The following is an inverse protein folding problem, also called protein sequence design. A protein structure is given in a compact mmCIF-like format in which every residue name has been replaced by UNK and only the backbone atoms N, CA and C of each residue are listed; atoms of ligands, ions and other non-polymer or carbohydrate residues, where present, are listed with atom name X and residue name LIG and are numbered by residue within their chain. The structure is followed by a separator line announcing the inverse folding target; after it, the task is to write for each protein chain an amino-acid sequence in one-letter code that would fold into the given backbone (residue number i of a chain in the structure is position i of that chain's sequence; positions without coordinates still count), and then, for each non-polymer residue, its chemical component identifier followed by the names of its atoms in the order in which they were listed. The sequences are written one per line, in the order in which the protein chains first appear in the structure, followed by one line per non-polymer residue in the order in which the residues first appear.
data_IF_697183915241
#
_entry.id   IF_697183915241
#
_cell.length_a   1.000
_cell.length_b   1.000
_cell.length_c   1.000
_cell.angle_alpha   90.00
_cell.angle_beta   90.00
_cell.angle_gamma   90.00
#
_symmetry.space_group_name_H-M   'P 1'
#
loop_
_entity.id
_entity.type
_entity.pdbx_description
1 polymer ?
#
# COMPACT_ATOMS: atom_id res chain seq x y z
N UNK A 1 11.69 8.36 -3.35
CA UNK A 1 10.94 8.45 -1.83
C UNK A 1 11.48 9.69 -1.40
N UNK A 2 10.41 10.43 -0.74
CA UNK A 2 10.72 12.05 -0.23
C UNK A 2 11.75 11.40 0.99
N UNK A 3 12.82 11.34 0.78
CA UNK A 3 14.48 11.44 2.21
C UNK A 3 13.60 12.32 3.30
N UNK A 4 13.79 11.56 4.40
CA UNK A 4 13.51 12.19 5.72
C UNK A 4 15.15 13.42 6.19
N UNK A 5 14.20 14.34 5.05
CA UNK A 5 15.55 15.56 5.89
C UNK A 5 15.45 15.85 7.02
N UNK A 6 16.70 16.17 7.57
CA UNK A 6 16.94 17.39 8.59
C UNK A 6 18.06 17.83 8.76
N UNK A 7 17.97 18.47 10.24
CA UNK A 7 19.59 19.96 10.34
C UNK A 7 20.67 18.54 9.92
N UNK A 8 21.50 18.91 9.29
CA UNK A 8 23.02 18.44 8.87
C UNK A 8 23.07 17.88 7.35
N UNK A 9 21.66 17.58 7.04
CA UNK A 9 22.25 16.95 5.64
C UNK A 9 22.56 17.54 4.86
N UNK A 10 22.86 17.54 3.50
CA UNK A 10 23.93 18.26 2.59
C UNK A 10 25.06 18.56 3.23
N UNK A 11 25.22 18.87 4.10
CA UNK A 11 27.08 18.75 4.32
C UNK A 11 27.79 17.35 4.36
N UNK A 12 29.29 17.29 4.74
CA UNK A 12 29.70 16.08 4.55
C UNK A 12 29.44 14.78 5.35
N UNK A 13 28.56 14.88 6.22
CA UNK A 13 27.82 13.82 7.02
C UNK A 13 26.90 13.20 5.87
N UNK A 14 26.39 13.96 5.08
CA UNK A 14 25.30 12.90 4.19
C UNK A 14 25.39 13.82 2.55
N UNK A 15 26.23 13.89 2.00
CA UNK A 15 26.29 15.06 0.64
C UNK A 15 25.30 14.12 -0.52
N UNK A 16 24.87 13.47 -0.20
CA UNK A 16 24.20 12.52 -1.38
C UNK A 16 22.98 13.15 -1.21
N UNK A 17 22.58 13.72 -0.38
CA UNK A 17 21.14 14.01 -0.13
C UNK A 17 21.41 15.62 -0.11
N UNK A 18 22.55 16.60 -0.73
CA UNK A 18 22.34 18.14 -1.00
C UNK A 18 21.76 18.37 -1.74
N UNK A 19 21.36 17.51 -3.67
CA UNK A 19 20.00 17.90 -4.50
C UNK A 19 18.52 18.08 -3.76
N UNK A 20 18.31 17.15 -2.49
CA UNK A 20 17.01 16.89 -2.58
C UNK A 20 16.34 18.28 -1.21
N UNK A 21 17.77 18.59 -0.69
CA UNK A 21 17.86 20.13 0.52
C UNK A 21 17.38 20.58 -0.65
N UNK A 22 18.52 20.75 -1.65
CA UNK A 22 17.67 21.81 -2.39
C UNK A 22 16.87 22.18 -3.18
N UNK A 23 15.94 20.90 -3.46
CA UNK A 23 14.82 20.78 -3.65
C UNK A 23 13.56 21.68 -3.13
N UNK A 24 14.15 20.93 -1.68
CA UNK A 24 13.03 21.16 -0.50
C UNK A 24 13.49 23.43 -0.25
N UNK A 25 13.97 23.54 -0.44
CA UNK A 25 14.79 24.66 -0.36
C UNK A 25 14.04 25.27 -0.92
N UNK A 26 14.06 25.35 -2.42
CA UNK A 26 13.35 26.22 -3.66
C UNK A 26 12.02 25.87 -3.30
N UNK A 27 11.18 24.64 -2.59
CA UNK A 27 10.13 24.63 -2.60
C UNK A 27 9.81 25.68 -1.66
N UNK A 28 10.40 25.54 -0.38
CA UNK A 28 9.92 26.60 0.67
C UNK A 28 10.22 27.99 0.42
N UNK A 29 10.88 28.18 -0.38
CA UNK A 29 11.66 29.70 -1.07
C UNK A 29 10.41 30.02 -2.25
N UNK A 30 9.91 29.25 -3.23
CA UNK A 30 8.63 29.61 -3.98
C UNK A 30 7.51 29.71 -2.78
N UNK A 31 7.23 29.52 -2.05
CA UNK A 31 6.08 29.60 -1.09
C UNK A 31 6.37 30.74 -0.21
N UNK A 32 7.35 31.70 -0.46
CA UNK A 32 7.51 33.11 0.20
C UNK A 32 8.51 32.85 1.57
N UNK A 33 8.95 32.26 1.58
CA UNK A 33 9.28 31.60 3.30
C UNK A 33 11.08 32.25 2.93
N UNK A 34 11.86 33.44 3.70
CA UNK A 34 12.75 33.64 3.50
C UNK A 34 14.13 32.96 3.35
N UNK A 35 14.52 32.07 2.72
CA UNK A 35 15.89 31.16 2.79
C UNK A 35 16.40 31.16 1.55
N UNK A 36 17.60 31.04 1.09
CA UNK A 36 18.82 30.77 0.27
C UNK A 36 18.94 29.40 -0.12
N UNK A 37 18.56 29.21 -1.33
CA UNK A 37 18.89 27.25 -1.63
C UNK A 37 20.50 27.40 -1.52
N UNK A 38 21.10 26.37 -1.50
CA UNK A 38 22.57 26.11 -0.79
C UNK A 38 22.50 24.51 -0.89
N UNK A 39 21.45 23.68 -0.93
CA UNK A 39 21.23 22.06 -0.57
C UNK A 39 21.79 21.81 0.56
N UNK A 40 21.79 22.56 1.85
CA UNK A 40 22.43 22.52 3.32
C UNK A 40 21.38 22.98 4.04
N UNK A 41 20.78 21.82 4.81
CA UNK A 41 19.84 21.33 5.47
C UNK A 41 20.47 22.53 7.15
N UNK A 42 21.24 23.37 7.34
CA UNK A 42 21.34 24.50 8.05
C UNK A 42 20.52 24.79 9.45
N UNK A 43 20.92 25.41 10.29
CA UNK A 43 20.08 25.54 11.41
C UNK A 43 18.89 26.92 10.47
N UNK A 44 19.05 27.75 9.77
CA UNK A 44 18.38 28.36 8.79
C UNK A 44 17.00 27.90 8.45
N UNK A 45 17.68 26.70 7.52
CA UNK A 45 16.56 25.56 7.14
C UNK A 45 15.59 24.71 7.84
N UNK A 46 15.96 24.78 9.42
CA UNK A 46 15.36 23.57 10.17
C UNK A 46 14.37 25.13 10.94
N UNK A 47 14.60 25.90 10.89
CA UNK A 47 13.62 27.05 11.72
C UNK A 47 12.80 27.41 10.54
N UNK A 48 12.82 27.14 9.07
CA UNK A 48 11.82 27.29 8.23
C UNK A 48 11.46 26.18 7.96
N UNK A 49 11.75 24.81 8.17
CA UNK A 49 10.64 23.69 8.25
C UNK A 49 10.10 24.02 9.37
N UNK A 50 10.16 23.90 10.76
CA UNK A 50 9.57 24.24 11.64
C UNK A 50 8.32 25.46 11.38
N UNK A 51 8.64 26.56 10.92
CA UNK A 51 7.75 27.74 10.80
C UNK A 51 6.69 27.08 9.71
N UNK A 52 6.88 26.56 9.01
CA UNK A 52 6.23 25.83 7.71
C UNK A 52 4.71 24.59 8.50
N UNK A 53 5.57 23.72 8.86
CA UNK A 53 5.24 22.60 9.93
C UNK A 53 3.96 23.27 10.73
N UNK A 54 4.42 24.70 11.00
CA UNK A 54 3.33 25.39 12.20
C UNK A 54 2.11 25.54 11.51
N UNK A 55 2.77 26.49 10.00
CA UNK A 55 1.68 27.04 9.78
C UNK A 55 0.76 26.36 8.82
N UNK A 56 1.11 24.92 8.55
CA UNK A 56 0.52 24.01 7.79
C UNK A 56 -0.11 23.08 9.19
N UNK A 57 -0.32 23.92 10.35
CA UNK A 57 -0.88 22.44 11.30
C UNK A 57 -0.15 21.29 11.43
N UNK A 58 1.46 21.51 10.89
CA UNK A 58 1.67 19.85 11.10
C UNK A 58 2.29 20.00 12.69
N UNK A 59 3.37 18.39 13.32
CA UNK A 59 3.94 18.72 14.19
C UNK A 59 5.70 19.33 13.94
N UNK A 60 5.71 20.35 14.40
CA UNK A 60 7.23 21.28 14.14
C UNK A 60 8.24 20.83 14.73
N UNK A 61 8.49 19.34 14.29
CA UNK A 61 9.61 18.66 14.56
C UNK A 61 10.84 19.49 13.65
N UNK A 62 11.09 19.80 12.87
CA UNK A 62 12.05 20.21 11.79
C UNK A 62 12.17 19.11 10.80
N UNK A 63 11.73 17.67 11.19
CA UNK A 63 11.75 16.50 10.01
C UNK A 63 11.00 17.08 8.74
N UNK A 64 11.74 16.67 7.66
CA UNK A 64 10.81 16.96 6.65
C UNK A 64 10.64 15.39 6.47
N UNK A 65 9.95 14.57 6.49
CA UNK A 65 9.40 13.63 6.48
C UNK A 65 7.70 13.49 5.37
N UNK A 66 7.43 12.61 5.46
CA UNK A 66 6.07 12.35 4.37
C UNK A 66 4.91 13.48 4.11
N UNK A 67 4.65 13.73 5.23
CA UNK A 67 3.65 14.68 5.99
C UNK A 67 3.96 16.24 5.63
N UNK A 68 5.58 16.64 5.92
CA UNK A 68 5.57 17.88 5.27
C UNK A 68 6.17 17.84 4.05
N UNK A 69 6.64 16.93 3.31
CA UNK A 69 7.03 16.81 1.63
C UNK A 69 5.23 17.19 0.84
N UNK A 70 4.53 16.10 1.64
CA UNK A 70 2.95 16.56 1.05
C UNK A 70 2.34 17.93 0.99
N UNK A 71 2.50 18.80 2.13
CA UNK A 71 1.94 19.79 2.33
C UNK A 71 2.70 21.02 1.32
N UNK A 72 4.33 20.12 1.32
CA UNK A 72 5.13 21.54 0.14
C UNK A 72 4.94 20.87 -0.67
N UNK A 73 3.91 20.28 -1.29
CA UNK A 73 3.63 19.87 -3.02
C UNK A 73 2.17 20.68 -3.04
N UNK A 74 1.57 20.51 -1.66
CA UNK A 74 -0.06 20.91 -2.25
C UNK A 74 -0.19 22.22 -2.53
N UNK A 75 0.60 23.30 -2.90
CA UNK A 75 0.76 24.56 -3.38
C UNK A 75 0.96 24.91 -4.54
N UNK A 76 1.18 23.86 -5.44
CA UNK A 76 2.06 24.29 -6.81
C UNK A 76 0.90 23.87 -7.59
N UNK A 77 -0.28 23.38 -7.02
CA UNK A 77 -1.26 23.19 -7.89
C UNK A 77 -2.50 24.32 -8.23
N UNK A 78 -2.31 25.47 -7.46
CA UNK A 78 -3.50 26.51 -7.23
C UNK A 78 -3.16 27.65 -7.48
N UNK A 79 -2.31 28.29 -8.80
CA UNK A 79 -2.43 29.01 -9.88
C UNK A 79 -2.02 28.54 -11.12
N UNK A 80 -3.12 28.96 -11.86
CA UNK A 80 -3.58 28.87 -13.88
C UNK A 80 -4.36 28.31 -14.07
N UNK A 81 -5.45 29.08 -14.71
CA UNK A 81 -6.82 28.11 -15.16
C UNK A 81 -6.45 27.93 -16.89
N UNK A 82 -7.36 27.69 -17.40
CA UNK A 82 -8.14 26.27 -17.32
C UNK A 82 -7.86 25.41 -18.44
N UNK A 83 -7.64 24.02 -18.68
CA UNK A 83 -7.57 23.04 -19.43
C UNK A 83 -8.42 21.83 -19.08
N UNK A 84 -9.57 22.01 -20.24
CA UNK A 84 -10.02 20.61 -20.42
C UNK A 84 -9.44 19.39 -20.55
N UNK A 85 -8.95 18.58 -19.44
CA UNK A 85 -9.35 17.00 -19.22
C UNK A 85 -9.54 16.53 -18.27
N UNK A 86 -10.39 15.42 -18.07
CA UNK A 86 -11.12 14.99 -17.04
C UNK A 86 -10.35 14.79 -15.49
N UNK A 87 -11.19 15.36 -14.82
CA UNK A 87 -10.57 15.80 -12.89
C UNK A 87 -10.41 13.88 -12.80
N UNK A 88 -9.45 13.84 -12.13
CA UNK A 88 -8.60 12.68 -11.22
C UNK A 88 -9.81 12.77 -9.64
N UNK A 89 -10.50 11.80 -10.14
CA UNK A 89 -11.64 11.89 -8.82
C UNK A 89 -11.34 11.48 -7.81
N UNK A 90 -10.61 12.41 -7.11
CA UNK A 90 -10.52 11.71 -5.43
C UNK A 90 -11.75 10.44 -5.11
N UNK A 91 -11.36 9.43 -4.97
CA UNK A 91 -12.41 8.64 -4.68
C UNK A 91 -13.12 8.74 -2.82
N UNK A 92 -14.38 8.20 -3.38
CA UNK A 92 -15.63 8.54 -1.97
C UNK A 92 -15.39 7.46 -1.12
N UNK A 93 -16.41 7.68 -0.09
CA UNK A 93 -16.66 6.23 0.78
C UNK A 93 -18.00 5.68 -0.38
N UNK A 94 -18.94 7.16 -0.98
CA UNK A 94 -19.86 6.36 -1.63
C UNK A 94 -19.36 6.00 -3.01
N UNK A 95 -18.23 6.59 -3.39
CA UNK A 95 -18.27 5.95 -5.08
C UNK A 95 -17.44 4.15 -4.36
N UNK A 96 -16.85 4.23 -3.38
CA UNK A 96 -16.31 2.73 -3.09
C UNK A 96 -17.71 1.85 -2.90
N UNK A 97 -18.57 2.49 -2.04
CA UNK A 97 -20.09 1.34 -1.60
C UNK A 97 -20.45 1.57 -3.13
N UNK A 98 -20.33 1.69 -4.02
CA UNK A 98 -21.08 1.74 -5.59
C UNK A 98 -20.17 0.64 -6.19
N UNK A 99 -19.17 0.52 -5.94
CA UNK A 99 -18.01 -0.20 -6.39
C UNK A 99 -18.19 -1.70 -5.91
N UNK A 100 -17.94 -1.88 -4.44
CA UNK A 100 -18.13 -3.20 -3.65
C UNK A 100 -19.19 -2.76 -2.95
N UNK A 101 -20.38 -3.18 -3.28
CA UNK A 101 -21.82 -3.00 -2.56
C UNK A 101 -21.76 -3.70 -0.95
N UNK A 102 -20.62 -5.07 -0.98
CA UNK A 102 -20.52 -6.05 0.06
C UNK A 102 -19.89 -5.29 1.15
N UNK A 103 -18.89 -4.55 0.71
CA UNK A 103 -17.93 -3.73 2.05
C UNK A 103 -18.47 -3.06 3.02
N UNK A 104 -18.18 -3.26 4.22
CA UNK A 104 -18.98 -2.69 5.75
C UNK A 104 -18.58 -1.38 5.18
N UNK A 105 -19.75 -0.11 5.46
CA UNK A 105 -19.08 1.22 5.11
C UNK A 105 -17.92 1.61 6.04
N UNK A 106 -18.38 1.19 7.69
CA UNK A 106 -16.91 1.29 8.11
C UNK A 106 -15.92 0.63 7.81
N UNK A 107 -15.38 0.20 6.97
CA UNK A 107 -14.22 -0.31 6.50
C UNK A 107 -13.99 0.89 5.10
N UNK A 108 -15.27 0.74 4.42
CA UNK A 108 -14.57 1.84 3.37
C UNK A 108 -14.31 2.95 3.91
N UNK A 109 -15.02 3.48 5.04
CA UNK A 109 -14.47 5.04 5.23
C UNK A 109 -12.97 4.97 5.52
N UNK A 110 -12.70 3.76 6.16
CA UNK A 110 -11.70 3.68 6.94
C UNK A 110 -10.46 3.41 5.75
N UNK A 111 -10.63 2.71 4.65
CA UNK A 111 -9.74 2.61 3.82
C UNK A 111 -9.73 3.82 2.91
N UNK A 112 -10.72 4.54 2.82
CA UNK A 112 -10.52 5.78 1.88
C UNK A 112 -9.61 6.88 1.26
N UNK A 113 -9.36 7.15 2.45
CA UNK A 113 -8.61 7.96 2.84
C UNK A 113 -6.48 7.28 2.49
N UNK A 114 -6.77 6.67 2.95
CA UNK A 114 -5.26 5.69 2.78
C UNK A 114 -5.59 5.79 1.30
N UNK A 115 -6.67 5.16 0.42
CA UNK A 115 -6.45 4.92 -0.94
C UNK A 115 -6.27 6.08 -2.10
N UNK A 116 -6.92 7.02 -1.12
CA UNK A 116 -6.39 8.57 -2.19
C UNK A 116 -5.15 8.88 -2.02
N UNK A 117 -4.77 8.93 -0.79
CA UNK A 117 -2.94 9.62 -0.88
C UNK A 117 -2.35 8.47 -1.46
N UNK A 118 -2.17 6.55 -0.92
CA UNK A 118 -1.20 5.83 -2.09
C UNK A 118 -1.15 6.06 -3.08
N UNK A 119 -2.83 6.25 -3.68
CA UNK A 119 -2.92 5.76 -5.63
C UNK A 119 -2.14 6.91 -6.24
N UNK A 120 -1.70 8.23 -5.55
CA UNK A 120 -1.20 9.29 -6.02
C UNK A 120 0.07 8.92 -5.73
N UNK A 121 1.08 8.08 -4.48
CA UNK A 121 2.42 7.79 -4.92
C UNK A 121 2.42 6.97 -5.69
N UNK A 122 1.34 5.85 -5.74
CA UNK A 122 1.83 4.72 -7.06
C UNK A 122 1.46 5.03 -8.30
N UNK A 123 1.40 6.17 -8.45
CA UNK A 123 0.96 6.83 -10.29
C UNK A 123 -0.18 6.03 -10.59
N UNK A 124 -1.58 5.70 -9.66
CA UNK A 124 -2.79 5.04 -10.08
C UNK A 124 -4.00 6.18 -10.23
N UNK A 125 -3.41 7.49 -10.97
CA UNK A 125 -4.59 8.21 -10.36
C UNK A 125 -5.64 8.29 -11.82
N UNK A 126 -5.09 8.06 -13.41
CA UNK A 126 -5.82 7.75 -14.00
C UNK A 126 -7.25 6.92 -13.85
N UNK A 127 -8.57 7.31 -13.88
CA UNK A 127 -9.66 6.50 -13.66
C UNK A 127 -9.38 4.75 -14.30
N UNK A 128 -8.95 4.36 -15.19
CA UNK A 128 -8.79 2.87 -15.80
C UNK A 128 -8.07 2.53 -14.80
N UNK A 129 -6.71 2.89 -14.83
CA UNK A 129 -5.59 2.16 -13.53
C UNK A 129 -6.82 2.10 -11.60
N UNK A 130 -7.51 3.07 -11.70
CA UNK A 130 -8.32 3.13 -9.99
C UNK A 130 -9.25 1.88 -10.31
N UNK A 131 -9.78 1.78 -11.50
CA UNK A 131 -10.70 0.95 -11.83
C UNK A 131 -10.42 -0.43 -11.54
N UNK A 132 -9.38 -1.07 -12.61
CA UNK A 132 -8.46 -2.03 -12.26
C UNK A 132 -8.10 -2.05 -11.04
N UNK A 133 -7.43 -1.79 -10.13
CA UNK A 133 -6.63 -1.74 -9.64
C UNK A 133 -7.77 -2.22 -7.70
N UNK A 134 -8.86 -1.08 -8.00
CA UNK A 134 -10.29 -1.28 -6.88
C UNK A 134 -10.76 -2.63 -7.02
N UNK A 135 -11.14 -3.58 -8.63
CA UNK A 135 -11.39 -4.33 -8.91
C UNK A 135 -10.50 -5.46 -8.03
N UNK A 136 -9.08 -5.29 -8.44
CA UNK A 136 -8.42 -6.72 -7.89
C UNK A 136 -8.17 -6.88 -6.10
N UNK A 137 -8.21 -5.36 -5.60
CA UNK A 137 -8.37 -5.81 -3.91
C UNK A 137 -9.79 -5.78 -3.63
N UNK A 138 -10.70 -5.89 -4.09
CA UNK A 138 -12.33 -5.47 -3.47
C UNK A 138 -12.71 -6.71 -3.89
N UNK A 139 -12.05 -7.96 -4.86
CA UNK A 139 -11.80 -9.52 -5.00
C UNK A 139 -10.94 -9.96 -3.66
N UNK A 140 -9.90 -9.56 -3.62
CA UNK A 140 -8.90 -10.49 -3.14
C UNK A 140 -9.34 -10.22 -1.14
N UNK A 141 -10.17 -8.88 -1.00
CA UNK A 141 -9.92 -8.84 0.39
C UNK A 141 -11.74 -8.23 0.75
N UNK A 142 -12.34 -9.32 -0.20
CA UNK A 142 -13.94 -9.65 0.07
C UNK A 142 -14.30 -7.70 0.16
N UNK A 143 -14.10 -7.16 -0.29
CA UNK A 143 -14.93 -5.91 -0.36
C UNK A 143 -14.26 -4.90 0.38
N UNK A 144 -12.82 -5.63 0.78
CA UNK A 144 -12.10 -4.83 2.60
C UNK A 144 -12.63 -5.21 3.55
N UNK A 145 -13.74 -5.90 3.74
CA UNK A 145 -14.26 -6.84 5.05
C UNK A 145 -12.75 -7.67 5.86
N UNK A 146 -11.63 -8.19 5.02
CA UNK A 146 -10.83 -9.00 5.60
C UNK A 146 -9.75 -8.50 5.29
N UNK A 147 -8.34 -8.08 5.74
CA UNK A 147 -6.99 -7.64 5.88
C UNK A 147 -6.03 -9.14 6.46
N UNK A 148 -6.54 -10.29 6.88
CA UNK A 148 -5.86 -11.29 7.48
C UNK A 148 -7.08 -12.31 7.09
N UNK A 149 -6.01 -13.81 6.61
CA UNK A 149 -6.14 -14.62 7.01
C UNK A 149 -6.91 -15.28 8.16
N UNK A 150 -7.99 -16.15 8.26
CA UNK A 150 -8.19 -16.75 9.65
C UNK A 150 -7.49 -17.89 9.77
N UNK A 151 -7.39 -18.55 9.08
CA UNK A 151 -6.89 -20.46 9.30
C UNK A 151 -7.53 -20.84 9.65
N UNK A 152 -8.49 -20.94 10.07
CA UNK A 152 -9.32 -21.60 11.30
C UNK A 152 -9.74 -22.61 10.79
N UNK A 153 -9.45 -23.68 10.04
CA UNK A 153 -10.01 -24.51 9.46
C UNK A 153 -10.22 -25.77 10.27
N UNK A 154 -11.51 -26.51 9.19
CA UNK A 154 -11.66 -28.75 10.22
C UNK A 154 -10.63 -29.09 9.80
N UNK A 155 -10.83 -30.51 10.27
CA UNK A 155 -10.06 -31.39 9.55
C UNK A 155 -10.40 -31.85 8.30
N UNK A 156 -11.58 -31.89 8.21
CA UNK A 156 -12.09 -31.74 6.82
C UNK A 156 -11.72 -31.03 5.30
N UNK A 157 -11.82 -29.93 6.05
CA UNK A 157 -11.75 -28.85 5.26
C UNK A 157 -10.04 -28.69 4.92
N UNK A 158 -9.32 -28.63 6.29
CA UNK A 158 -7.56 -28.60 5.37
C UNK A 158 -7.50 -30.02 4.32
N UNK A 159 -8.22 -31.15 4.59
CA UNK A 159 -7.83 -32.34 3.47
C UNK A 159 -8.50 -31.78 1.84
N UNK A 160 -8.76 -30.95 2.13
CA UNK A 160 -10.00 -30.63 0.90
C UNK A 160 -9.03 -29.15 0.31
N UNK A 161 -8.92 -28.18 1.25
CA UNK A 161 -8.24 -27.40 0.61
C UNK A 161 -6.52 -27.18 0.63
N UNK A 162 -5.85 -27.97 1.60
CA UNK A 162 -4.46 -28.34 1.54
C UNK A 162 -4.36 -29.54 1.81
N UNK A 163 -4.80 -30.58 0.80
CA UNK A 163 -5.04 -31.83 1.23
C UNK A 163 -2.91 -32.12 0.46
N UNK A 164 -2.52 -31.71 -0.15
CA UNK A 164 -0.88 -31.97 -0.57
C UNK A 164 -0.48 -32.17 1.06
N UNK A 165 -0.78 -31.31 2.21
CA UNK A 165 -0.02 -31.19 3.47
C UNK A 165 -0.53 -31.88 4.46
N UNK A 166 -2.11 -32.20 4.12
CA UNK A 166 -2.78 -32.63 5.25
C UNK A 166 -2.92 -34.15 4.24
N UNK A 167 -2.32 -34.82 4.26
CA UNK A 167 -2.41 -36.31 3.57
C UNK A 167 -3.34 -37.58 4.10
N UNK A 168 -3.62 -37.27 5.29
CA UNK A 168 -4.65 -38.29 6.03
C UNK A 168 -5.80 -37.28 7.46
N UNK A 169 -6.34 -37.92 7.35
CA UNK A 169 -7.43 -37.34 9.19
C UNK A 169 -6.43 -37.13 10.24
N UNK A 170 -5.55 -38.32 10.52
CA UNK A 170 -4.89 -38.30 11.39
C UNK A 170 -3.70 -36.90 11.83
N UNK A 171 -3.15 -36.83 10.72
CA UNK A 171 -2.37 -35.58 10.35
C UNK A 171 -3.40 -34.52 10.73
N UNK A 172 -4.38 -34.25 9.64
CA UNK A 172 -5.36 -33.30 9.83
C UNK A 172 -6.24 -32.76 11.38
N UNK A 173 -6.50 -34.11 11.73
CA UNK A 173 -7.00 -33.67 13.32
C UNK A 173 -6.16 -32.95 14.17
N UNK A 174 -4.62 -32.50 14.27
CA UNK A 174 -3.44 -32.97 15.13
C UNK A 174 -3.46 -31.31 14.58
N UNK A 175 -3.64 -30.49 13.50
CA UNK A 175 -4.26 -29.40 12.84
C UNK A 175 -5.46 -28.37 13.06
N UNK A 176 -6.28 -29.14 13.07
CA UNK A 176 -7.88 -28.52 12.82
C UNK A 176 -7.94 -27.40 14.26
N UNK A 177 -8.33 -26.59 13.92
CA UNK A 177 -8.57 -25.07 14.41
C UNK A 177 -7.56 -24.37 15.28
N UNK A 178 -6.51 -24.90 14.74
CA UNK A 178 -5.12 -23.94 14.92
C UNK A 178 -4.57 -23.38 13.89
N UNK A 179 -4.49 -21.80 13.56
CA UNK A 179 -4.23 -21.28 12.77
C UNK A 179 -2.93 -21.41 12.49
N UNK A 180 -2.14 -20.76 13.90
CA UNK A 180 -0.50 -20.95 13.57
C UNK A 180 0.08 -21.82 13.25
N UNK A 181 -0.31 -23.28 13.83
CA UNK A 181 -0.14 -24.41 13.51
C UNK A 181 -0.26 -24.68 11.74
N UNK A 182 -1.30 -23.65 11.13
CA UNK A 182 -2.01 -24.38 9.82
C UNK A 182 -0.45 -23.69 9.03
N UNK A 183 -1.26 -22.12 9.34
CA UNK A 183 -0.21 -21.36 9.16
C UNK A 183 1.32 -21.81 8.43
N UNK A 184 2.04 -22.32 9.59
CA UNK A 184 3.51 -23.15 9.92
C UNK A 184 3.81 -23.80 8.97
N UNK A 185 2.89 -24.97 9.09
CA UNK A 185 2.96 -25.88 7.60
C UNK A 185 2.54 -25.57 6.75
N UNK A 186 1.82 -24.60 5.94
CA UNK A 186 1.16 -24.69 4.85
C UNK A 186 1.95 -23.42 3.94
N UNK A 187 2.87 -22.88 5.34
CA UNK A 187 3.85 -21.68 4.74
C UNK A 187 5.40 -21.78 5.06
N UNK A 188 5.75 -23.04 5.28
CA UNK A 188 7.02 -23.51 5.69
C UNK A 188 7.79 -23.61 4.69
N UNK A 189 8.98 -23.07 4.81
CA UNK A 189 10.40 -23.42 3.62
C UNK A 189 10.14 -22.64 2.00
N UNK A 190 8.94 -21.77 2.58
CA UNK A 190 8.43 -21.16 1.40
C UNK A 190 8.73 -19.46 1.37
N UNK A 191 9.31 -18.52 0.07
CA UNK A 191 9.11 -17.03 0.36
C UNK A 191 9.86 -17.05 1.65
N UNK A 192 11.19 -17.33 1.72
CA UNK A 192 12.28 -16.91 2.49
C UNK A 192 11.53 -17.10 4.15
N UNK A 193 10.42 -17.97 4.06
CA UNK A 193 10.18 -18.76 5.98
C UNK A 193 11.20 -19.63 5.86
N UNK A 194 11.01 -19.77 7.33
CA UNK A 194 12.20 -21.14 7.88
C UNK A 194 11.60 -22.16 7.83
N UNK A 195 11.39 -23.49 8.54
CA UNK A 195 10.53 -24.72 8.52
C UNK A 195 9.58 -24.27 9.93
N UNK A 196 8.47 -25.63 10.05
CA UNK A 196 7.39 -25.94 10.29
C UNK A 196 7.93 -25.32 11.86
N UNK A 197 9.12 -25.45 12.55
CA UNK A 197 9.39 -25.15 13.76
C UNK A 197 9.41 -23.66 14.10
N UNK A 198 10.04 -22.89 13.01
CA UNK A 198 10.88 -21.69 13.23
C UNK A 198 9.10 -20.69 13.20
N UNK A 199 7.91 -21.47 12.77
CA UNK A 199 6.83 -20.06 13.17
C UNK A 199 6.83 -19.21 12.23
N UNK A 200 7.83 -19.16 11.21
CA UNK A 200 7.85 -18.29 10.32
C UNK A 200 6.58 -17.84 9.68
N UNK A 201 5.81 -19.44 8.99
CA UNK A 201 4.66 -19.35 8.46
C UNK A 201 3.56 -18.61 8.91
N UNK A 202 3.66 -18.41 10.43
CA UNK A 202 2.27 -17.73 11.30
C UNK A 202 3.01 -16.33 11.03
N UNK A 203 3.50 -16.30 11.58
CA UNK A 203 4.36 -14.78 11.70
C UNK A 203 4.32 -13.88 9.87
N UNK A 204 4.57 -14.60 9.40
CA UNK A 204 4.42 -13.72 7.60
C UNK A 204 3.23 -14.67 7.08
N UNK A 205 1.87 -15.14 7.36
CA UNK A 205 1.04 -15.15 6.61
C UNK A 205 0.33 -13.95 5.95
N UNK A 206 -0.44 -14.65 5.28
CA UNK A 206 -1.31 -13.74 4.53
C UNK A 206 -2.17 -12.53 5.20
N UNK A 207 -2.06 -11.46 4.59
CA UNK A 207 -2.59 -9.71 4.95
C UNK A 207 -2.45 -8.64 4.09
N UNK A 208 -3.33 -7.93 4.18
CA UNK A 208 -3.26 -6.98 3.49
C UNK A 208 -4.90 -6.99 2.72
N UNK A 209 -4.87 -5.98 1.73
CA UNK A 209 -5.86 -5.95 0.42
C UNK A 209 -5.43 -6.87 -0.47
N UNK A 210 -4.17 -7.04 -0.78
CA UNK A 210 -3.44 -8.10 -1.99
C UNK A 210 -2.97 -9.64 -1.17
N UNK A 211 -2.89 -9.88 -0.01
CA UNK A 211 -2.54 -11.52 0.29
C UNK A 211 -0.90 -11.22 0.59
N UNK A 212 -0.49 -10.40 1.14
CA UNK A 212 1.13 -9.95 1.01
C UNK A 212 1.28 -11.34 2.18
N UNK A 213 2.27 -12.42 1.56
CA UNK A 213 2.55 -13.23 2.47
C UNK A 213 4.50 -13.52 2.22
N UNK A 214 4.84 -14.25 2.99
CA UNK A 214 6.22 -14.87 3.06
C UNK A 214 7.23 -13.70 3.47
N UNK A 215 8.24 -14.18 4.20
CA UNK A 215 9.33 -13.24 4.20
C UNK A 215 10.02 -12.31 3.77
N UNK A 216 10.10 -13.05 2.69
CA UNK A 216 11.33 -12.22 1.13
C UNK A 216 10.17 -11.32 1.18
N UNK A 217 8.88 -11.29 0.68
CA UNK A 217 8.13 -10.64 0.52
C UNK A 217 7.53 -9.03 1.92
N UNK A 218 7.31 -9.79 2.68
CA UNK A 218 7.64 -8.62 4.25
C UNK A 218 8.59 -7.89 4.03
N UNK A 219 9.67 -8.98 3.74
CA UNK A 219 10.86 -8.07 3.85
C UNK A 219 11.42 -6.93 2.84
N UNK A 220 11.10 -7.17 1.58
CA UNK A 220 11.09 -6.33 0.70
C UNK A 220 9.95 -4.71 0.41
N UNK A 221 8.89 -5.39 0.89
CA UNK A 221 8.14 -4.56 1.14
C UNK A 221 8.13 -3.46 2.20
N UNK A 222 8.94 -4.25 3.41
CA UNK A 222 9.41 -3.54 4.54
C UNK A 222 10.20 -2.16 3.35
N UNK A 223 11.11 -3.15 3.70
CA UNK A 223 12.60 -2.53 2.82
C UNK A 223 12.19 -1.13 1.95
N UNK A 224 11.63 -1.33 0.80
CA UNK A 224 10.68 0.05 0.03
C UNK A 224 10.34 1.05 0.60
N UNK A 225 9.81 0.74 1.86
CA UNK A 225 8.95 1.68 2.14
C UNK A 225 9.75 2.36 3.86
N UNK A 226 11.25 2.03 3.92
CA UNK A 226 11.51 1.76 5.29
C UNK A 226 10.70 1.75 6.54
N UNK A 227 9.82 0.74 6.49
CA UNK A 227 9.49 0.08 7.40
C UNK A 227 10.03 -1.04 8.35
N UNK A 228 9.60 -1.26 9.38
CA UNK A 228 10.19 -2.81 9.89
C UNK A 228 9.27 -3.49 10.17
N UNK A 229 8.75 -4.34 8.74
CA UNK A 229 7.73 -5.25 9.05
C UNK A 229 8.72 -6.95 9.15
N UNK A 230 9.83 -7.05 9.55
CA UNK A 230 10.27 -8.28 10.14
C UNK A 230 9.42 -8.15 12.12
N UNK A 231 9.93 -6.93 12.59
CA UNK A 231 9.24 -6.84 13.42
C UNK A 231 7.86 -7.05 14.02
N UNK A 232 7.35 -5.69 13.00
CA UNK A 232 5.73 -5.86 13.15
C UNK A 232 5.20 -5.71 11.38
N UNK A 233 5.20 -7.15 11.33
CA UNK A 233 4.46 -7.58 10.56
C UNK A 233 2.61 -7.44 10.59
N UNK A 234 2.05 -7.31 11.60
CA UNK A 234 0.81 -7.19 11.92
C UNK A 234 0.32 -6.10 11.12
N UNK A 235 0.76 -4.99 11.49
CA UNK A 235 0.47 -3.71 10.73
C UNK A 235 0.78 -3.38 9.32
N UNK A 236 0.58 -4.41 8.90
CA UNK A 236 0.11 -4.54 7.27
C UNK A 236 -1.59 -5.06 7.66
N UNK A 237 -2.09 -5.51 8.24
CA UNK A 237 -3.39 -5.36 8.34
C UNK A 237 -4.00 -4.73 9.64
N UNK A 238 -3.55 -4.38 10.34
CA UNK A 238 -4.07 -3.28 11.26
C UNK A 238 -4.32 -1.85 11.00
N UNK A 239 -3.07 -1.25 9.75
CA UNK A 239 -3.11 -0.04 9.37
C UNK A 239 -3.59 0.16 7.93
N UNK A 240 -4.43 0.94 7.64
CA UNK A 240 -4.90 1.46 6.56
C UNK A 240 -4.05 1.60 5.54
N UNK A 241 -2.90 2.38 5.63
CA UNK A 241 -2.38 2.89 5.09
C UNK A 241 -1.15 1.88 4.51
N UNK A 242 -0.54 1.31 5.66
CA UNK A 242 0.22 -0.45 4.97
C UNK A 242 -0.31 -1.44 4.18
N UNK A 243 -1.96 -1.92 4.57
CA UNK A 243 -2.55 -2.27 4.06
C UNK A 243 -2.59 -2.09 2.53
N UNK A 244 -3.10 -0.72 2.17
CA UNK A 244 -2.85 -0.15 0.74
C UNK A 244 -1.38 -0.10 0.03
N UNK A 245 -0.77 -0.11 1.00
CA UNK A 245 0.53 0.35 0.22
C UNK A 245 1.38 -0.95 -0.20
N UNK A 246 1.12 -2.30 0.52
CA UNK A 246 1.44 -3.42 -0.05
C UNK A 246 0.64 -3.66 -1.17
N UNK A 247 -0.72 -3.53 -1.32
CA UNK A 247 -1.12 -3.88 -2.71
C UNK A 247 -0.85 -3.02 -3.93
N UNK A 248 -0.26 -1.56 -3.66
CA UNK A 248 -0.07 -0.71 -4.49
C UNK A 248 1.12 -0.90 -4.91
N UNK A 249 2.68 -2.00 -4.29
CA UNK A 249 3.50 -1.63 -4.21
C UNK A 249 3.58 -3.08 -5.00
N UNK A 250 2.58 -4.29 -4.72
CA UNK A 250 2.67 -5.33 -5.36
C UNK A 250 2.13 -5.06 -6.92
N UNK A 251 1.27 -3.99 -6.35
CA UNK A 251 1.04 -3.23 -8.60
C UNK A 251 1.79 -3.11 -9.08
N UNK A 252 3.05 -2.40 -8.78
CA UNK A 252 3.92 -1.99 -9.03
C UNK A 252 5.01 -2.60 -9.57
N UNK A 253 5.86 -3.40 -8.42
CA UNK A 253 6.67 -4.07 -8.72
C UNK A 253 6.37 -5.56 -10.01
N UNK A 254 5.48 -6.12 -10.00
CA UNK A 254 4.57 -6.32 -11.08
C UNK A 254 4.23 -5.98 -12.59
N UNK A 255 4.66 -4.45 -12.33
CA UNK A 255 4.33 -3.69 -13.70
C UNK A 255 2.66 -3.62 -14.36
N UNK A 256 1.75 -3.63 -13.16
CA UNK A 256 0.09 -3.55 -13.89
C UNK A 256 0.12 -2.58 -14.37
N UNK A 257 0.32 -1.41 -14.11
CA UNK A 257 0.12 -0.41 -14.79
C UNK A 257 -0.37 -0.19 -16.30
N UNK A 258 0.76 -0.82 -17.47
CA UNK A 258 0.73 -1.35 -18.50
C UNK A 258 -0.44 -2.20 -18.94
N UNK A 259 -0.83 -3.56 -18.13
CA UNK A 259 -1.82 -4.26 -18.31
C UNK A 259 -3.20 -3.03 -18.15
N UNK A 260 -3.29 -1.97 -17.18
CA UNK A 260 -4.49 -1.89 -17.01
C UNK A 260 -4.71 -0.37 -18.38
N UNK A 261 -3.45 0.07 -18.77
CA UNK A 261 -3.59 0.87 -19.62
C UNK A 261 -4.09 0.28 -20.94
N UNK A 262 -3.83 -0.97 -21.22
CA UNK A 262 -4.32 -2.22 -22.27
C UNK A 262 -5.58 -2.37 -22.32
N UNK A 263 -6.42 -1.95 -21.15
CA UNK A 263 -7.57 -2.33 -20.25
C UNK A 263 -7.78 -4.06 -20.18
N UNK A 264 -6.57 -4.74 -19.68
CA UNK A 264 -6.30 -6.12 -19.42
C UNK A 264 -6.60 -6.77 -18.47
N UNK A 265 -7.43 -7.19 -17.87
CA UNK A 265 -8.45 -7.62 -16.48
C UNK A 265 -7.35 -9.02 -16.72
N UNK A 266 -7.21 -9.90 -17.42
CA UNK A 266 -6.63 -11.17 -17.77
C UNK A 266 -5.48 -11.48 -17.35
N UNK A 267 -5.05 -10.50 -18.10
CA UNK A 267 -3.35 -10.92 -17.76
C UNK A 267 -3.12 -9.95 -16.08
N UNK A 268 -3.98 -9.14 -15.59
CA UNK A 268 -3.42 -8.61 -14.22
C UNK A 268 -4.07 -9.87 -13.53
N UNK A 269 -5.32 -10.19 -13.81
CA UNK A 269 -5.77 -11.71 -12.61
C UNK A 269 -5.00 -12.49 -12.74
N UNK A 270 -4.31 -12.87 -13.97
CA UNK A 270 -3.34 -13.69 -13.75
C UNK A 270 -2.31 -13.95 -13.15
N UNK A 271 -1.29 -12.61 -13.35
CA UNK A 271 -0.56 -12.34 -12.36
C UNK A 271 -0.25 -12.22 -10.93
N UNK A 272 -1.57 -11.83 -10.48
CA UNK A 272 -2.40 -11.31 -9.09
C UNK A 272 -2.23 -12.82 -8.63
N UNK A 273 -2.96 -13.96 -9.44
CA UNK A 273 -3.66 -14.84 -8.71
C UNK A 273 -3.03 -16.16 -9.13
N UNK A 274 -1.95 -16.03 -10.22
CA UNK A 274 -1.17 -17.03 -10.74
C UNK A 274 -2.24 -17.88 -11.71
N UNK A 275 -3.34 -17.46 -11.79
CA UNK A 275 -4.56 -18.17 -12.66
C UNK A 275 -5.43 -17.10 -12.39
N UNK A 276 -7.24 -17.97 -13.06
CA UNK A 276 -8.00 -17.10 -13.44
C UNK A 276 -9.03 -17.58 -12.71
N UNK A 277 -8.61 -17.90 -11.42
CA UNK A 277 -9.71 -18.00 -10.27
C UNK A 277 -10.17 -16.57 -9.86
N UNK A 278 -11.78 -16.64 -9.96
CA UNK A 278 -12.22 -15.07 -9.97
C UNK A 278 -12.70 -14.40 -10.49
N UNK A 279 -11.93 -14.50 -11.72
CA UNK A 279 -11.59 -13.37 -12.56
C UNK A 279 -13.83 -13.09 -13.28
N UNK A 280 -14.50 -14.19 -12.90
CA UNK A 280 -16.08 -13.37 -13.49
C UNK A 280 -16.06 -12.17 -12.41
N UNK A 281 -16.11 -12.36 -10.81
CA UNK A 281 -16.43 -11.75 -9.99
C UNK A 281 -15.14 -10.50 -9.98
N UNK A 282 -13.30 -10.26 -10.30
CA UNK A 282 -12.91 -9.11 -10.60
C UNK A 282 -13.46 -8.22 -11.51
N UNK A 283 -14.02 -9.18 -12.98
CA UNK A 283 -14.73 -8.24 -13.79
C UNK A 283 -15.97 -7.91 -13.66
N UNK A 284 -16.91 -7.99 -12.64
CA UNK A 284 -17.46 -7.64 -12.18
C UNK A 284 -17.78 -6.19 -11.06
N UNK A 285 -16.26 -6.30 -10.46
CA UNK A 285 -16.29 -5.30 -10.08
C UNK A 285 -15.39 -4.26 -10.97
N UNK A 286 -14.60 -4.71 -11.70
CA UNK A 286 -13.73 -3.59 -13.03
C UNK A 286 -15.30 -2.92 -13.81
N UNK A 287 -16.60 -3.21 -13.70
CA UNK A 287 -17.45 -3.13 -14.94
C UNK A 287 -18.16 -1.88 -13.57
N UNK A 288 -18.29 -2.37 -12.31
CA UNK A 288 -18.55 -1.20 -11.82
C UNK A 288 -17.95 -0.53 -11.34
N UNK A 289 -16.45 -0.23 -11.12
CA UNK A 289 -15.49 0.77 -11.22
C UNK A 289 -15.29 1.50 -12.17
N UNK A 290 -15.77 0.91 -13.76
CA UNK A 290 -15.57 2.11 -14.76
C UNK A 290 -16.93 2.77 -14.59
N UNK A 291 -17.86 2.56 -14.08
CA UNK A 291 -19.27 3.18 -14.69
C UNK A 291 -19.00 4.04 -12.87
N UNK A 292 -18.71 4.14 -12.28
CA UNK A 292 -18.43 5.21 -11.28
C UNK A 292 -17.86 6.24 -11.49
N UNK A 293 -16.45 5.92 -12.64
CA UNK A 293 -15.12 6.65 -12.43
C UNK A 293 -15.42 7.24 -14.20
N UNK A 294 -16.15 6.55 -14.73
CA UNK A 294 -16.56 7.32 -15.79
C UNK A 294 -15.80 6.88 -17.62
N UNK A 295 -15.35 5.53 -17.40
CA UNK A 295 -14.51 5.21 -18.20
C UNK A 295 -14.83 4.17 -18.74
#
# INVERSE_FOLDING_TARGET
MPTNLRLYDGYDNRPELKDEVYQLQQKLANQGYPLEPDGEFGPGTEKVVKQFQKDHLLNADGIVGVDTWDALNQQAEDTTKPVSQGASATLTTDMLKAIMPSGKTSQLELFCPALNRQLVTYQLQSPLRQAHFLAQVAHESGSFNYTSENLNYSASALRQVFGKYFTDDAIANQYARKPEKIASRVYASRMGNGDEASGEGWKFRGRGLIQLTGKDNYTSFGQSLAIDLLTDPDSVSTNPDHAVQAACWYWDVNKLNQDADRDDIKTITRKINGGYNGLDDRTAFLNRAKQVLGV
#
